data_IF_418728160382
#
_entry.id   IF_418728160382
#
_cell.length_a   1.000
_cell.length_b   1.000
_cell.length_c   1.000
_cell.angle_alpha   90.00
_cell.angle_beta   90.00
_cell.angle_gamma   90.00
#
_symmetry.space_group_name_H-M   'P 1'
#
loop_
_entity.id
_entity.type
_entity.pdbx_description
1 polymer ?
#
# COMPACT_ATOMS: atom_id res chain seq x y z
N UNK A 1 64.08 -61.35 14.17
CA UNK A 1 62.53 -61.56 15.23
C UNK A 1 62.91 -60.89 15.88
N UNK A 2 61.71 -59.46 15.40
CA UNK A 2 61.48 -58.43 16.23
C UNK A 2 60.17 -57.64 15.85
N UNK A 3 58.59 -57.83 16.03
CA UNK A 3 57.70 -57.79 15.43
C UNK A 3 57.45 -56.06 15.87
N UNK A 4 57.10 -55.46 14.63
CA UNK A 4 56.80 -53.58 15.20
C UNK A 4 55.57 -53.44 14.53
N UNK A 5 54.27 -53.69 15.19
CA UNK A 5 52.86 -53.08 15.25
C UNK A 5 53.15 -51.53 14.67
N UNK A 6 52.62 -51.26 13.29
CA UNK A 6 52.21 -49.75 12.71
C UNK A 6 50.92 -49.22 13.99
N UNK A 7 51.11 -48.29 14.20
CA UNK A 7 49.97 -47.13 15.15
C UNK A 7 49.37 -46.57 13.67
N UNK A 8 48.21 -46.54 13.42
CA UNK A 8 47.19 -45.80 12.76
C UNK A 8 46.88 -44.33 13.11
N UNK A 9 47.63 -43.36 13.34
CA UNK A 9 46.53 -42.33 13.54
C UNK A 9 45.60 -41.71 12.51
N UNK A 10 44.34 -42.00 13.02
CA UNK A 10 42.75 -41.42 12.59
C UNK A 10 43.03 -39.86 12.78
N UNK A 11 43.12 -39.52 11.67
CA UNK A 11 42.72 -37.69 12.09
C UNK A 11 41.46 -37.13 12.00
N UNK A 12 40.75 -37.12 13.23
CA UNK A 12 39.45 -36.29 13.27
C UNK A 12 39.46 -34.85 12.75
N UNK A 13 38.96 -34.54 11.78
CA UNK A 13 38.89 -33.46 11.15
C UNK A 13 37.37 -32.51 11.94
N UNK A 14 37.66 -31.98 12.62
CA UNK A 14 36.45 -31.75 13.28
C UNK A 14 35.92 -29.87 12.56
N UNK A 15 35.02 -30.52 11.75
CA UNK A 15 34.76 -29.25 10.76
C UNK A 15 33.44 -28.16 12.00
N UNK A 16 34.21 -27.05 12.42
CA UNK A 16 33.62 -26.06 13.11
C UNK A 16 32.73 -25.34 12.41
N UNK A 17 31.33 -25.50 11.89
CA UNK A 17 30.59 -24.35 11.18
C UNK A 17 30.15 -23.75 11.96
N UNK A 18 31.11 -22.36 11.85
CA UNK A 18 30.34 -21.03 12.16
C UNK A 18 29.46 -20.46 11.61
N UNK A 19 28.29 -20.94 12.18
CA UNK A 19 27.18 -20.23 11.35
C UNK A 19 26.98 -18.76 11.81
N UNK A 20 27.59 -17.98 10.89
CA UNK A 20 27.37 -17.00 10.86
C UNK A 20 25.90 -16.40 10.78
N UNK A 21 24.90 -16.25 11.57
CA UNK A 21 23.67 -15.57 11.52
C UNK A 21 23.99 -14.88 11.21
N UNK A 22 23.95 -13.83 10.14
CA UNK A 22 23.42 -12.68 9.34
C UNK A 22 22.21 -12.37 10.33
N UNK A 23 22.25 -11.72 11.34
CA UNK A 23 21.16 -11.07 11.70
C UNK A 23 20.43 -9.58 10.53
N UNK A 24 19.66 -10.12 9.37
CA UNK A 24 19.56 -8.98 8.86
C UNK A 24 18.57 -8.30 10.03
N UNK A 25 18.87 -6.97 9.67
CA UNK A 25 18.33 -6.22 10.73
C UNK A 25 16.89 -6.43 10.52
N UNK A 26 15.75 -6.78 10.88
CA UNK A 26 14.78 -6.65 10.77
C UNK A 26 14.54 -4.88 10.84
N UNK A 27 14.63 -4.41 9.65
CA UNK A 27 14.28 -2.74 9.56
C UNK A 27 12.52 -2.52 10.10
N UNK A 28 12.25 -1.88 11.23
CA UNK A 28 11.20 -1.56 11.92
C UNK A 28 10.62 -0.82 10.62
N UNK A 29 9.43 -1.98 10.18
CA UNK A 29 8.98 -1.40 8.82
C UNK A 29 7.80 -0.30 9.21
N UNK A 30 8.06 0.69 9.14
CA UNK A 30 7.24 2.05 9.52
C UNK A 30 5.86 2.25 8.24
N UNK A 31 4.98 2.45 8.51
CA UNK A 31 3.98 2.75 7.64
C UNK A 31 4.55 3.54 6.77
N UNK A 32 3.88 3.44 5.52
CA UNK A 32 4.05 4.73 4.59
C UNK A 32 2.41 6.00 4.75
N UNK A 33 2.88 6.80 3.91
CA UNK A 33 1.59 7.90 4.13
C UNK A 33 1.63 8.41 2.87
N UNK A 34 0.02 8.87 2.39
CA UNK A 34 -0.33 9.74 1.54
C UNK A 34 -0.11 11.01 1.47
N UNK A 35 0.86 11.56 1.23
CA UNK A 35 0.92 13.30 0.37
C UNK A 35 0.01 13.81 -0.82
N UNK A 36 -1.17 13.93 -0.27
CA UNK A 36 -2.08 15.13 -1.29
C UNK A 36 -1.40 16.43 -1.57
N UNK A 37 -2.02 17.05 -2.31
CA UNK A 37 -1.43 18.33 -2.80
C UNK A 37 -2.45 19.60 -3.26
N UNK A 38 -3.97 18.73 -2.56
CA UNK A 38 -4.81 20.00 -3.62
C UNK A 38 -4.92 20.98 -2.09
N UNK A 39 -4.19 21.67 -2.09
CA UNK A 39 -4.46 22.50 -1.25
C UNK A 39 -3.44 24.20 -1.01
N UNK A 40 -3.90 25.16 -0.47
CA UNK A 40 -2.69 25.99 -1.01
C UNK A 40 -2.45 26.92 -0.06
N UNK A 41 -2.13 26.75 0.87
CA UNK A 41 -1.53 26.51 2.26
C UNK A 41 -0.36 25.41 2.86
N UNK A 42 -0.25 24.54 2.03
CA UNK A 42 0.49 23.70 2.13
C UNK A 42 2.13 24.03 2.21
N UNK A 43 2.76 22.69 2.91
CA UNK A 43 4.43 23.48 3.24
C UNK A 43 5.07 23.57 1.86
N UNK A 44 6.06 23.93 2.06
CA UNK A 44 7.30 23.28 0.50
C UNK A 44 7.74 21.58 0.57
N UNK A 45 7.64 21.26 -0.76
CA UNK A 45 8.03 19.64 -0.68
C UNK A 45 9.18 19.37 0.19
N UNK A 46 10.72 20.15 0.22
CA UNK A 46 11.45 19.77 0.86
C UNK A 46 10.77 19.89 2.33
N UNK A 47 10.23 20.81 3.18
CA UNK A 47 9.79 20.66 4.16
C UNK A 47 8.76 19.38 4.96
N UNK A 48 8.14 18.86 3.91
CA UNK A 48 7.25 17.56 3.61
C UNK A 48 8.48 16.78 3.96
N UNK A 49 9.05 16.25 3.25
CA UNK A 49 10.14 15.32 3.12
C UNK A 49 11.08 14.97 4.36
N UNK A 50 11.23 16.31 5.04
CA UNK A 50 11.76 16.38 6.29
C UNK A 50 11.28 16.20 7.35
N UNK A 51 9.32 16.07 7.18
CA UNK A 51 8.21 16.31 7.90
C UNK A 51 8.41 14.58 7.89
N UNK A 52 8.54 13.48 6.77
CA UNK A 52 8.34 12.35 6.70
C UNK A 52 9.69 11.66 7.63
N UNK A 53 10.88 12.13 7.63
CA UNK A 53 12.12 12.01 8.11
C UNK A 53 12.46 12.19 9.55
N UNK A 54 11.57 12.72 10.16
CA UNK A 54 11.47 13.58 11.67
C UNK A 54 10.61 12.63 12.41
N UNK A 55 9.24 12.11 11.22
CA UNK A 55 8.49 11.02 12.10
C UNK A 55 8.86 9.26 11.45
N UNK A 56 10.13 8.93 10.88
CA UNK A 56 10.24 7.71 10.78
C UNK A 56 9.57 7.02 9.73
N UNK A 57 8.91 7.78 9.00
CA UNK A 57 7.88 7.56 7.80
C UNK A 57 8.76 6.93 6.54
N UNK A 58 8.82 5.84 6.21
CA UNK A 58 9.56 5.22 5.26
C UNK A 58 9.17 5.39 4.21
N UNK A 59 7.89 5.66 3.96
CA UNK A 59 7.32 5.54 2.03
C UNK A 59 6.37 6.65 2.18
N UNK A 60 6.29 7.01 0.80
CA UNK A 60 5.27 7.70 0.16
C UNK A 60 4.76 7.49 -0.69
N UNK A 61 3.49 8.12 -0.80
CA UNK A 61 2.49 7.89 -2.23
C UNK A 61 2.31 9.42 -2.47
N UNK A 62 2.41 9.72 -3.45
CA UNK A 62 1.91 10.92 -4.51
C UNK A 62 1.20 10.26 -5.69
N UNK A 63 0.00 11.24 -6.49
CA UNK A 63 -1.21 10.87 -6.75
C UNK A 63 -0.78 11.18 -8.49
N UNK A 64 0.04 12.38 -8.15
CA UNK A 64 1.01 12.59 -10.09
C UNK A 64 2.25 13.10 -9.73
N UNK A 65 2.97 12.62 -10.84
CA UNK A 65 4.42 13.06 -10.77
C UNK A 65 4.60 14.54 -10.17
N UNK A 66 5.37 14.68 -9.64
CA UNK A 66 5.52 16.39 -9.09
C UNK A 66 6.83 15.90 -8.87
N UNK A 67 8.12 17.34 -9.63
CA UNK A 67 9.51 16.94 -10.47
C UNK A 67 9.61 17.68 -8.64
N UNK A 68 9.39 19.04 -7.72
CA UNK A 68 10.11 19.48 -6.86
C UNK A 68 9.94 18.18 -5.76
N UNK A 69 8.72 17.36 -5.71
CA UNK A 69 8.68 16.31 -4.49
C UNK A 69 9.57 15.57 -4.36
N UNK A 70 9.72 14.68 -6.15
CA UNK A 70 10.35 14.08 -6.31
C UNK A 70 12.17 14.14 -6.22
N UNK A 71 12.30 15.65 -6.12
CA UNK A 71 13.63 16.06 -6.14
C UNK A 71 14.19 16.25 -4.79
N UNK A 72 13.07 16.17 -4.11
CA UNK A 72 12.97 16.33 -2.42
C UNK A 72 13.32 14.78 -1.81
N UNK A 73 12.97 13.86 -2.70
CA UNK A 73 13.22 12.68 -2.24
C UNK A 73 14.72 11.66 -2.41
N UNK A 74 15.16 12.32 -3.48
CA UNK A 74 17.00 11.88 -3.84
C UNK A 74 17.66 11.89 -2.65
N UNK A 75 18.19 10.51 -2.45
CA UNK A 75 19.27 9.98 -1.66
C UNK A 75 18.70 9.76 -0.18
N UNK A 76 16.70 10.17 0.16
CA UNK A 76 16.43 9.75 0.83
C UNK A 76 16.25 8.53 1.56
N UNK A 77 16.13 7.47 0.68
CA UNK A 77 15.61 6.21 0.88
C UNK A 77 14.17 6.06 1.14
N UNK A 78 13.62 6.97 0.98
CA UNK A 78 11.95 7.00 1.25
C UNK A 78 11.62 6.38 0.12
N UNK A 79 10.41 5.45 0.47
CA UNK A 79 10.25 4.49 -0.93
C UNK A 79 8.75 4.72 -1.43
N UNK A 80 8.58 5.48 -2.73
CA UNK A 80 7.38 6.05 -3.80
C UNK A 80 6.66 5.21 -4.58
N UNK A 81 5.34 5.85 -4.50
CA UNK A 81 4.23 5.35 -5.01
C UNK A 81 3.92 6.39 -6.08
N UNK A 82 4.02 6.63 -7.20
CA UNK A 82 4.06 7.69 -8.00
C UNK A 82 2.55 7.23 -8.64
N UNK A 83 1.47 7.71 -9.12
CA UNK A 83 0.11 8.05 -9.77
C UNK A 83 0.21 8.30 -10.95
N UNK A 84 -0.12 7.65 -11.91
CA UNK A 84 -0.48 7.82 -13.37
C UNK A 84 -2.01 8.84 -13.42
N UNK A 85 -2.15 10.23 -13.82
CA UNK A 85 -3.42 10.81 -13.62
C UNK A 85 -4.33 9.66 -14.57
N UNK A 86 -5.73 10.10 -13.89
CA UNK A 86 -6.85 9.27 -14.51
C UNK A 86 -7.45 9.62 -16.21
N UNK A 87 -6.74 11.04 -16.68
CA UNK A 87 -7.49 11.55 -17.61
C UNK A 87 -6.68 11.13 -18.83
N UNK A 88 -5.99 11.06 -18.60
CA UNK A 88 -4.70 10.40 -19.53
C UNK A 88 -4.76 9.08 -19.71
N UNK A 89 -5.40 8.41 -19.16
CA UNK A 89 -5.02 6.24 -19.36
C UNK A 89 -5.62 6.15 -21.00
N UNK A 90 -6.83 7.14 -21.68
CA UNK A 90 -7.16 6.43 -22.90
C UNK A 90 -5.66 7.12 -23.84
N UNK A 91 -4.94 7.69 -23.72
CA UNK A 91 -4.11 8.04 -24.71
C UNK A 91 -2.61 7.13 -24.59
N UNK A 92 -2.88 7.16 -23.28
CA UNK A 92 -1.02 5.67 -22.52
C UNK A 92 -1.87 3.85 -22.75
N UNK A 93 -3.42 4.09 -23.24
CA UNK A 93 -3.41 2.57 -23.33
C UNK A 93 -3.87 2.15 -25.13
N UNK A 94 -3.85 3.57 -26.04
CA UNK A 94 -3.64 3.36 -27.00
C UNK A 94 -2.57 3.26 -27.79
N UNK A 95 -1.73 4.53 -27.08
CA UNK A 95 -0.65 4.48 -28.19
C UNK A 95 0.60 4.21 -26.65
N UNK A 96 1.31 3.00 -26.95
CA UNK A 96 2.27 2.72 -26.44
C UNK A 96 3.55 3.33 -26.36
N UNK A 97 4.00 4.62 -27.67
CA UNK A 97 5.00 5.68 -27.57
C UNK A 97 4.75 6.53 -26.59
N UNK A 98 3.50 7.01 -25.99
CA UNK A 98 3.00 7.90 -25.21
C UNK A 98 3.27 7.75 -23.29
N UNK A 99 2.97 6.31 -23.33
CA UNK A 99 3.34 5.47 -22.14
C UNK A 99 4.85 5.71 -22.22
N UNK A 100 6.31 5.08 -23.19
CA UNK A 100 7.31 5.33 -22.89
C UNK A 100 7.30 6.69 -22.88
N UNK A 101 7.18 7.92 -23.34
CA UNK A 101 7.20 9.19 -23.22
C UNK A 101 6.96 9.34 -21.61
N UNK A 102 5.83 8.91 -20.89
CA UNK A 102 5.99 9.13 -19.57
C UNK A 102 6.34 8.67 -18.65
N UNK A 103 7.25 7.33 -19.12
CA UNK A 103 7.81 6.78 -18.05
C UNK A 103 9.89 7.86 -18.64
N UNK A 104 9.76 7.92 -19.75
CA UNK A 104 11.04 8.79 -19.74
C UNK A 104 10.87 10.00 -19.15
N UNK A 105 9.61 10.43 -18.86
CA UNK A 105 9.86 12.17 -18.47
C UNK A 105 9.36 11.97 -16.63
N UNK A 106 8.63 10.64 -16.35
CA UNK A 106 8.43 10.94 -15.09
C UNK A 106 9.17 9.61 -13.98
N UNK A 107 9.64 8.82 -14.36
CA UNK A 107 10.27 7.75 -13.67
C UNK A 107 12.06 7.73 -13.94
N UNK A 108 12.52 8.19 -15.28
CA UNK A 108 14.24 7.48 -15.78
C UNK A 108 14.80 8.51 -15.19
N UNK A 109 14.38 10.13 -14.99
CA UNK A 109 15.47 10.94 -14.54
C UNK A 109 15.60 10.90 -12.96
N UNK A 110 15.24 10.15 -12.53
CA UNK A 110 14.26 9.96 -10.77
C UNK A 110 15.37 8.79 -10.31
N UNK A 111 15.39 7.82 -11.05
CA UNK A 111 15.94 6.40 -10.42
C UNK A 111 17.47 6.51 -10.96
N UNK A 112 18.16 6.00 -10.26
CA UNK A 112 18.12 5.25 -9.19
C UNK A 112 17.81 6.02 -7.48
N UNK A 113 18.31 7.43 -7.71
CA UNK A 113 18.47 8.56 -6.61
C UNK A 113 17.05 8.45 -5.70
N UNK A 114 15.80 8.13 -6.72
CA UNK A 114 14.41 8.32 -6.00
C UNK A 114 14.38 6.68 -5.97
N UNK A 115 13.66 6.38 -5.24
CA UNK A 115 13.34 4.66 -4.63
C UNK A 115 12.01 4.93 -4.91
N UNK A 116 11.91 4.75 -6.25
CA UNK A 116 10.19 4.56 -6.48
C UNK A 116 10.07 2.79 -6.79
N UNK A 117 9.11 2.74 -6.12
CA UNK A 117 8.67 1.33 -5.96
C UNK A 117 7.55 0.78 -6.73
N UNK A 118 6.81 1.83 -6.93
CA UNK A 118 5.48 1.10 -7.60
C UNK A 118 4.67 2.62 -8.46
N UNK A 119 4.27 2.58 -9.89
CA UNK A 119 3.34 3.34 -10.85
C UNK A 119 2.15 2.87 -10.42
N UNK A 120 1.29 3.50 -9.88
CA UNK A 120 -0.37 3.62 -9.42
C UNK A 120 -1.10 4.08 -11.43
N UNK A 121 -1.28 2.85 -11.85
CA UNK A 121 -1.97 3.22 -13.38
C UNK A 121 -3.33 3.76 -12.73
N UNK A 122 -3.88 4.73 -12.80
CA UNK A 122 -4.90 5.46 -12.13
C UNK A 122 -5.71 5.50 -10.65
N UNK A 123 -6.32 6.01 -10.23
CA UNK A 123 -6.58 6.08 -9.14
C UNK A 123 -8.29 5.43 -9.11
N UNK A 124 -9.04 4.56 -8.58
CA UNK A 124 -10.20 4.58 -8.09
C UNK A 124 -11.00 4.35 -9.44
N UNK A 125 -10.59 4.03 -10.44
CA UNK A 125 -11.56 3.91 -11.81
C UNK A 125 -12.71 3.06 -11.81
N UNK A 126 -13.39 3.84 -11.90
CA UNK A 126 -15.06 3.54 -12.27
C UNK A 126 -15.52 3.60 -13.38
N UNK A 127 -16.28 2.28 -13.64
CA UNK A 127 -16.87 2.66 -15.38
C UNK A 127 -16.52 2.66 -16.65
N UNK A 128 -16.17 2.71 -17.10
CA UNK A 128 -16.17 2.93 -18.82
C UNK A 128 -14.56 2.72 -18.66
N UNK A 129 -13.87 4.05 -18.56
CA UNK A 129 -12.77 3.71 -18.63
C UNK A 129 -11.64 3.16 -17.62
N UNK A 130 -11.99 1.98 -16.89
CA UNK A 130 -11.70 0.80 -16.31
C UNK A 130 -10.80 -0.47 -17.28
N UNK A 131 -11.31 -0.09 -18.87
CA UNK A 131 -10.65 -1.17 -19.75
C UNK A 131 -9.44 -0.30 -20.33
N UNK A 132 -9.17 1.15 -20.44
CA UNK A 132 -8.04 1.02 -20.31
C UNK A 132 -6.73 0.64 -19.39
N UNK A 133 -7.38 0.21 -17.71
CA UNK A 133 -6.39 0.22 -16.70
C UNK A 133 -5.35 -1.27 -17.64
N UNK A 134 -5.97 -1.95 -17.38
CA UNK A 134 -4.95 -3.47 -18.70
C UNK A 134 -4.04 -2.99 -19.90
N UNK A 135 -4.35 -2.18 -20.33
CA UNK A 135 -3.38 -1.62 -21.72
C UNK A 135 -2.34 -0.46 -20.93
N UNK A 136 -2.71 0.08 -20.26
CA UNK A 136 -1.45 1.01 -19.89
C UNK A 136 -0.70 0.20 -18.92
N UNK A 137 -0.91 -0.73 -17.73
CA UNK A 137 -0.23 -1.09 -17.02
C UNK A 137 0.80 -2.32 -18.00
N UNK A 138 0.10 -2.44 -19.23
CA UNK A 138 1.48 -3.65 -20.51
C UNK A 138 2.59 -2.38 -21.07
N UNK A 139 1.49 -1.47 -21.64
CA UNK A 139 2.57 0.01 -22.14
C UNK A 139 3.74 0.53 -21.23
N UNK A 140 2.94 0.43 -19.93
CA UNK A 140 4.27 0.90 -18.90
C UNK A 140 5.20 -0.04 -18.71
N UNK A 141 4.97 -1.35 -18.59
CA UNK A 141 5.89 -2.10 -17.87
C UNK A 141 6.51 -2.43 -19.21
N UNK A 142 5.99 -2.48 -20.40
CA UNK A 142 6.96 -2.59 -21.90
C UNK A 142 8.40 -1.37 -21.41
N UNK A 143 7.54 -0.43 -21.31
CA UNK A 143 8.22 0.90 -21.49
C UNK A 143 9.32 0.97 -20.21
N UNK A 144 9.09 0.72 -18.99
CA UNK A 144 10.11 0.28 -18.11
C UNK A 144 11.36 -0.66 -18.82
N UNK A 145 10.77 -1.48 -19.04
CA UNK A 145 11.98 -2.78 -19.53
C UNK A 145 12.60 -2.10 -20.79
N UNK A 146 12.03 -1.37 -21.52
CA UNK A 146 12.70 -1.02 -22.98
C UNK A 146 14.20 0.35 -22.33
N UNK A 147 13.84 1.06 -21.02
CA UNK A 147 14.72 1.82 -20.02
C UNK A 147 15.41 1.11 -19.48
N UNK A 148 15.36 -0.40 -19.21
CA UNK A 148 15.96 -1.13 -18.31
C UNK A 148 16.12 -0.78 -17.01
N UNK A 149 15.00 -0.16 -16.52
CA UNK A 149 14.14 0.19 -14.93
C UNK A 149 13.64 -1.31 -14.62
N UNK A 150 14.62 -2.17 -13.55
CA UNK A 150 13.56 -3.23 -12.98
C UNK A 150 13.57 -3.36 -11.75
N UNK A 151 13.73 -2.11 -11.32
CA UNK A 151 13.22 -1.93 -9.70
C UNK A 151 11.65 -1.13 -9.42
N UNK A 152 11.32 -0.86 -10.27
CA UNK A 152 9.85 -0.40 -10.46
C UNK A 152 8.61 -1.16 -11.02
N UNK A 153 7.71 -0.90 -10.53
CA UNK A 153 7.00 -2.07 -11.12
C UNK A 153 5.25 -1.52 -10.96
N UNK A 154 4.40 -1.66 -12.10
CA UNK A 154 3.35 -1.31 -12.31
C UNK A 154 2.14 -1.90 -12.12
N UNK A 155 1.47 -1.13 -11.09
CA UNK A 155 -0.39 -1.70 -10.22
C UNK A 155 -1.00 -0.44 -10.84
N UNK A 156 -2.04 -0.83 -10.37
CA UNK A 156 -3.36 -0.20 -10.10
C UNK A 156 -3.89 -0.23 -8.97
N UNK A 157 -4.54 1.46 -8.41
CA UNK A 157 -4.77 1.56 -7.03
C UNK A 157 -6.67 1.59 -7.04
N UNK A 158 -7.10 0.57 -6.53
CA UNK A 158 -8.70 0.12 -6.98
C UNK A 158 -9.66 0.71 -5.13
N UNK A 159 -10.33 0.82 -4.98
CA UNK A 159 -11.43 0.84 -3.95
C UNK A 159 -12.07 -0.19 -3.63
N UNK A 160 -12.61 -0.93 -2.62
CA UNK A 160 -13.22 -2.08 -2.35
C UNK A 160 -15.03 -2.36 -2.90
N UNK A 161 -15.25 -1.30 -3.98
CA UNK A 161 -16.56 -1.90 -4.58
C UNK A 161 -15.76 -2.65 -5.74
N UNK A 162 -14.59 -2.67 -6.28
CA UNK A 162 -14.35 -3.99 -7.25
C UNK A 162 -14.39 -5.72 -6.75
N UNK A 163 -14.67 -5.17 -5.86
CA UNK A 163 -15.19 -6.97 -4.95
C UNK A 163 -16.40 -6.92 -4.85
N UNK A 164 -17.32 -7.44 -5.27
CA UNK A 164 -18.67 -7.98 -4.53
C UNK A 164 -18.90 -9.42 -3.30
N UNK A 165 -19.81 -9.85 -2.31
CA UNK A 165 -19.57 -10.65 -2.03
C UNK A 165 -18.27 -10.36 -0.66
N UNK A 166 -18.81 -9.40 -0.47
CA UNK A 166 -17.43 -8.81 0.66
C UNK A 166 -17.94 -9.42 2.14
N UNK A 167 -19.01 -10.11 2.40
CA UNK A 167 -19.27 -10.73 3.72
C UNK A 167 -20.01 -12.16 3.44
N UNK A 168 -19.47 -13.55 4.05
CA UNK A 168 -17.39 -13.17 4.99
C UNK A 168 -16.91 -13.43 3.61
N UNK A 169 -15.86 -12.64 4.57
CA UNK A 169 -14.50 -12.45 3.55
C UNK A 169 -14.56 -12.95 2.87
N UNK A 170 -14.49 -14.92 2.88
CA UNK A 170 -13.84 -15.69 1.96
C UNK A 170 -14.89 -16.03 0.85
N UNK A 171 -15.97 -14.90 0.74
CA UNK A 171 -17.22 -15.02 -0.37
C UNK A 171 -16.95 -14.00 -1.08
N UNK A 172 -16.12 -13.30 -1.15
CA UNK A 172 -15.10 -11.97 -2.16
C UNK A 172 -14.87 -12.76 -3.36
N UNK A 173 -15.25 -11.75 -4.30
CA UNK A 173 -15.15 -12.09 -5.81
C UNK A 173 -14.72 -10.90 -6.75
N UNK A 174 -14.32 -10.69 -7.49
CA UNK A 174 -13.84 -9.24 -8.14
C UNK A 174 -15.33 -9.05 -9.25
N UNK A 175 -15.78 -7.88 -8.82
CA UNK A 175 -17.30 -7.41 -9.56
C UNK A 175 -16.95 -7.63 -11.21
N UNK A 176 -16.15 -7.10 -11.71
CA UNK A 176 -15.81 -6.63 -13.15
C UNK A 176 -14.81 -7.27 -13.44
N UNK A 177 -15.22 -8.08 -14.78
CA UNK A 177 -14.56 -8.90 -15.75
C UNK A 177 -12.93 -8.16 -15.67
N UNK A 178 -12.40 -7.41 -15.84
CA UNK A 178 -11.28 -6.42 -16.27
C UNK A 178 -9.89 -6.54 -15.00
N UNK A 179 -10.60 -6.94 -13.65
CA UNK A 179 -10.03 -7.66 -12.20
C UNK A 179 -9.42 -8.77 -12.77
N UNK A 180 -9.65 -9.68 -12.93
CA UNK A 180 -9.29 -11.03 -13.65
C UNK A 180 -8.22 -10.73 -14.74
N UNK A 181 -8.24 -10.02 -15.32
CA UNK A 181 -7.23 -9.72 -16.24
C UNK A 181 -5.60 -9.24 -15.80
N UNK A 182 -6.49 -8.10 -14.71
CA UNK A 182 -5.27 -7.15 -14.37
C UNK A 182 -4.53 -8.06 -13.03
N UNK A 183 -5.40 -8.65 -12.26
CA UNK A 183 -4.61 -9.76 -11.31
C UNK A 183 -3.96 -11.04 -11.88
N UNK A 184 -4.33 -11.38 -13.36
CA UNK A 184 -3.18 -11.82 -14.23
C UNK A 184 -1.85 -11.36 -14.43
N UNK A 185 -1.55 -9.99 -14.78
CA UNK A 185 -0.76 -9.38 -14.98
C UNK A 185 0.18 -9.07 -14.04
N UNK A 186 -0.72 -8.73 -12.57
CA UNK A 186 0.06 -8.85 -11.45
C UNK A 186 0.63 -10.10 -10.93
N UNK A 187 0.40 -10.80 -10.92
CA UNK A 187 0.80 -12.15 -10.70
C UNK A 187 1.96 -12.64 -11.91
N UNK A 188 2.13 -11.61 -13.00
CA UNK A 188 3.15 -12.59 -13.87
C UNK A 188 4.55 -11.52 -13.87
N UNK A 189 3.72 -10.21 -13.01
CA UNK A 189 4.63 -9.30 -12.93
C UNK A 189 5.33 -9.44 -11.61
N UNK A 190 5.19 -9.92 -10.57
CA UNK A 190 5.25 -9.97 -9.20
C UNK A 190 4.75 -9.00 -8.61
N UNK A 191 4.22 -7.77 -9.16
CA UNK A 191 3.88 -6.68 -8.83
C UNK A 191 2.30 -6.86 -7.75
N UNK A 192 2.39 -6.23 -6.55
CA UNK A 192 0.88 -6.35 -6.16
C UNK A 192 0.08 -5.36 -6.09
N UNK A 193 -1.00 -5.51 -5.64
CA UNK A 193 -2.66 -4.86 -6.44
C UNK A 193 -2.86 -3.18 -5.10
N UNK A 194 -2.90 -2.55 -5.53
CA UNK A 194 -2.85 -2.04 -4.82
C UNK A 194 -4.38 -1.30 -4.18
N UNK A 195 -4.54 -1.14 -2.83
CA UNK A 195 -5.94 -1.54 -2.19
C UNK A 195 -6.26 -0.17 -1.46
N UNK A 196 -7.35 0.30 -1.59
CA UNK A 196 -8.04 1.80 -0.83
C UNK A 196 -8.88 1.28 -0.18
N UNK A 197 -8.40 0.87 1.28
CA UNK A 197 -9.29 0.28 2.15
C UNK A 197 -9.79 1.10 3.35
N UNK A 198 -10.86 1.73 3.38
CA UNK A 198 -11.59 2.23 4.72
C UNK A 198 -12.79 2.20 5.45
N UNK A 199 -12.51 1.03 6.36
CA UNK A 199 -13.41 0.97 7.10
C UNK A 199 -14.29 1.92 7.54
N UNK A 200 -13.77 3.60 7.66
CA UNK A 200 -14.87 4.80 7.77
C UNK A 200 -16.00 4.68 6.99
N UNK A 201 -15.66 4.36 5.91
CA UNK A 201 -16.94 4.34 4.83
C UNK A 201 -18.00 3.40 5.21
N UNK A 202 -17.54 2.35 5.39
CA UNK A 202 -18.27 0.72 5.33
C UNK A 202 -19.09 0.97 6.70
N UNK A 203 -18.78 1.40 8.21
CA UNK A 203 -19.16 2.14 8.90
C UNK A 203 -20.09 2.81 8.62
N UNK A 204 -20.00 4.00 8.42
CA UNK A 204 -20.73 4.95 7.93
C UNK A 204 -22.14 4.75 7.52
N UNK A 205 -21.71 3.72 6.33
CA UNK A 205 -23.04 3.10 5.37
C UNK A 205 -23.88 2.22 6.19
N UNK A 206 -22.97 1.62 7.29
CA UNK A 206 -24.10 0.42 7.87
C UNK A 206 -23.59 0.27 9.19
N UNK A 207 -24.17 1.34 9.95
CA UNK A 207 -24.07 1.59 11.49
C UNK A 207 -24.58 0.35 12.48
N UNK A 208 -25.48 -0.21 11.80
CA UNK A 208 -26.70 -1.24 12.29
C UNK A 208 -25.77 -2.31 12.35
N UNK A 209 -24.94 -2.84 11.61
CA UNK A 209 -24.09 -4.02 11.45
C UNK A 209 -23.02 -4.18 12.08
N UNK A 210 -22.26 -2.86 11.96
CA UNK A 210 -21.04 -2.52 12.44
C UNK A 210 -20.88 -1.62 13.23
N UNK A 211 -20.25 -2.32 14.39
CA UNK A 211 -19.92 -1.42 15.36
C UNK A 211 -18.64 -1.02 15.41
N UNK A 212 -18.93 0.96 15.70
CA UNK A 212 -17.87 1.55 16.10
C UNK A 212 -16.24 0.82 16.46
N UNK A 213 -16.31 -0.06 17.10
CA UNK A 213 -15.05 -0.25 17.76
C UNK A 213 -14.47 -1.50 17.14
N UNK A 214 -15.28 -2.50 16.30
CA UNK A 214 -14.54 -3.32 15.47
C UNK A 214 -14.34 -2.33 13.87
N UNK A 215 -14.75 -1.21 13.54
CA UNK A 215 -14.42 -0.49 13.09
C UNK A 215 -13.00 0.23 13.06
N UNK A 216 -12.64 0.51 14.22
CA UNK A 216 -11.58 1.21 14.38
C UNK A 216 -10.23 0.36 15.24
N UNK A 217 -10.51 -1.31 15.24
CA UNK A 217 -9.69 -2.16 15.65
C UNK A 217 -9.49 -2.43 17.27
N UNK A 218 -10.58 -1.90 17.98
CA UNK A 218 -11.25 -1.86 19.17
C UNK A 218 -11.98 -3.44 19.74
N UNK A 219 -11.75 -3.81 21.33
CA UNK A 219 -12.19 -5.28 21.34
C UNK A 219 -13.39 -4.98 21.45
N UNK A 220 -14.65 -6.46 21.27
CA UNK A 220 -15.51 -6.19 22.05
C UNK A 220 -16.47 -6.70 20.69
N UNK A 221 -15.95 -7.14 19.34
CA UNK A 221 -16.47 -7.50 18.14
C UNK A 221 -15.88 -9.00 17.59
N UNK A 222 -16.44 -10.20 17.53
CA UNK A 222 -15.75 -11.27 16.88
C UNK A 222 -16.72 -11.44 15.91
N UNK A 223 -15.96 -11.83 14.50
CA UNK A 223 -17.00 -12.39 12.96
C UNK A 223 -16.11 -13.58 13.08
N UNK A 224 -16.95 -14.58 13.06
CA UNK A 224 -16.47 -16.17 12.30
C UNK A 224 -16.82 -15.81 10.75
N UNK A 225 -15.54 -16.29 9.83
CA UNK A 225 -16.35 -16.96 8.66
C UNK A 225 -16.71 -18.03 8.21
N UNK A 226 -17.44 -18.48 8.21
CA UNK A 226 -17.95 -20.24 7.75
C UNK A 226 -17.42 -20.85 7.06
N UNK A 227 -16.95 -20.04 6.45
CA UNK A 227 -16.34 -21.21 5.33
C UNK A 227 -15.27 -21.61 5.38
N UNK A 228 -14.63 -20.54 5.97
CA UNK A 228 -12.86 -21.08 6.07
C UNK A 228 -12.67 -20.88 8.03
N UNK A 229 -13.34 -20.64 8.78
CA UNK A 229 -13.39 -20.74 10.24
C UNK A 229 -12.48 -19.53 10.77
N UNK A 230 -11.52 -19.18 9.64
CA UNK A 230 -11.17 -17.86 9.93
C UNK A 230 -12.21 -16.60 10.92
N UNK A 231 -11.22 -16.06 11.91
CA UNK A 231 -12.01 -15.02 13.06
C UNK A 231 -11.45 -13.58 12.67
N UNK A 232 -12.32 -12.44 12.59
CA UNK A 232 -12.05 -11.55 12.43
C UNK A 232 -12.56 -10.63 13.37
N UNK A 233 -11.25 -10.14 13.89
CA UNK A 233 -11.77 -9.26 15.02
C UNK A 233 -11.61 -7.72 14.83
N UNK A 234 -11.10 -6.95 13.45
CA UNK A 234 -11.79 -5.79 12.78
C UNK A 234 -12.03 -5.76 11.89
N UNK A 235 -12.82 -4.45 10.83
CA UNK A 235 -13.36 -4.41 9.82
C UNK A 235 -12.14 -4.50 8.82
N UNK A 236 -11.48 -3.81 9.06
CA UNK A 236 -9.96 -3.77 8.21
C UNK A 236 -9.84 -4.84 7.67
N UNK A 237 -9.17 -6.00 8.58
CA UNK A 237 -8.96 -7.82 8.14
C UNK A 237 -10.29 -8.19 7.58
N UNK A 238 -11.39 -8.09 8.00
CA UNK A 238 -12.23 -8.33 7.07
C UNK A 238 -12.14 -7.94 5.43
N UNK A 239 -12.03 -6.43 5.32
CA UNK A 239 -12.07 -5.90 4.07
C UNK A 239 -10.49 -6.54 3.00
N UNK A 240 -9.76 -6.43 3.74
CA UNK A 240 -8.33 -6.84 3.02
C UNK A 240 -8.43 -8.30 2.70
N UNK A 241 -9.12 -8.89 3.71
CA UNK A 241 -9.74 -10.78 3.30
C UNK A 241 -10.04 -11.22 2.34
N UNK A 242 -11.68 -10.13 1.73
CA UNK A 242 -12.02 -10.34 0.57
C UNK A 242 -11.93 -9.77 -0.50
N UNK A 243 -10.82 -8.74 -0.33
CA UNK A 243 -9.75 -8.45 -1.58
C UNK A 243 -9.07 -9.96 -1.94
N UNK A 244 -8.19 -10.58 -0.99
CA UNK A 244 -7.35 -11.70 -1.08
C UNK A 244 -8.33 -13.21 -1.57
N UNK A 245 -9.28 -12.77 -0.98
CA UNK A 245 -10.16 -14.03 -1.84
C UNK A 245 -10.45 -13.93 -2.67
N UNK A 246 -10.97 -12.65 -3.06
CA UNK A 246 -11.27 -12.59 -4.89
C UNK A 246 -10.43 -12.57 -6.03
N UNK A 247 -8.57 -12.28 -5.57
CA UNK A 247 -7.41 -12.56 -5.72
C UNK A 247 -6.96 -14.26 -6.42
N UNK A 248 -7.35 -15.03 -5.25
CA UNK A 248 -7.44 -16.24 -5.10
C UNK A 248 -8.93 -16.90 -6.48
N UNK A 249 -9.76 -16.82 -6.25
CA UNK A 249 -10.75 -16.94 -7.40
C UNK A 249 -10.63 -16.48 -8.55
N UNK A 250 -9.80 -15.72 -8.99
CA UNK A 250 -9.70 -14.90 -10.19
C UNK A 250 -8.02 -15.81 -11.08
N UNK A 251 -7.38 -17.04 -10.01
CA UNK A 251 -6.47 -17.55 -10.11
C UNK A 251 -4.77 -16.85 -10.04
N UNK A 252 -5.23 -15.50 -9.07
CA UNK A 252 -3.87 -14.96 -8.61
C UNK A 252 -3.23 -14.96 -7.07
N UNK A 253 -3.86 -16.08 -6.21
CA UNK A 253 -3.51 -16.57 -4.95
C UNK A 253 -2.07 -15.69 -4.71
N UNK A 254 -1.04 -15.53 -5.80
CA UNK A 254 0.20 -15.26 -4.94
C UNK A 254 0.45 -13.84 -5.06
N UNK A 255 -0.70 -13.17 -5.86
CA UNK A 255 -0.50 -11.65 -5.49
C UNK A 255 -1.06 -10.70 -4.17
N UNK A 256 0.30 -10.31 -3.38
CA UNK A 256 0.45 -9.56 -2.25
C UNK A 256 -0.71 -8.05 -2.79
N UNK A 257 -1.15 -7.83 -1.32
CA UNK A 257 -1.61 -6.33 -1.18
C UNK A 257 -1.16 -5.38 -0.86
N UNK A 258 -1.26 -4.42 -1.43
CA UNK A 258 -0.62 -3.00 -0.78
C UNK A 258 -1.78 -2.47 -0.56
N UNK A 259 -1.73 -2.04 0.97
CA UNK A 259 -2.91 -1.29 1.22
C UNK A 259 -2.52 0.67 1.22
N UNK A 260 -2.94 0.80 -0.05
CA UNK A 260 -2.25 2.31 -0.45
C UNK A 260 -2.97 3.40 -0.42
N UNK A 261 -3.94 3.43 0.52
CA UNK A 261 -4.77 4.26 1.46
C UNK A 261 -5.49 3.61 2.62
N UNK A 262 -5.44 4.09 3.48
CA UNK A 262 -6.23 3.66 4.99
C UNK A 262 -5.95 5.05 5.60
N UNK A 263 -7.63 5.36 6.42
CA UNK A 263 -7.90 6.45 6.84
C UNK A 263 -9.19 6.72 7.98
N UNK A 264 -8.94 7.82 8.45
CA UNK A 264 -10.50 8.45 9.23
C UNK A 264 -10.56 9.55 9.61
N UNK A 265 -11.05 10.40 8.99
CA UNK A 265 -11.42 11.77 8.81
C UNK A 265 -11.52 12.22 10.40
N UNK A 266 -11.05 13.51 10.62
CA UNK A 266 -10.80 14.06 11.97
C UNK A 266 -12.07 15.15 12.44
N UNK A 267 -12.46 15.66 11.51
CA UNK A 267 -13.92 16.48 11.40
C UNK A 267 -14.45 16.31 10.04
N UNK A 268 -15.72 17.20 9.95
CA UNK A 268 -16.69 17.40 8.73
C UNK A 268 -17.68 16.25 8.99
N UNK A 269 -17.87 15.38 9.39
CA UNK A 269 -18.88 14.01 8.99
C UNK A 269 -19.25 13.41 10.21
N UNK A 270 -20.28 12.52 10.23
CA UNK A 270 -20.36 11.73 11.45
C UNK A 270 -19.28 10.69 11.87
N UNK A 271 -19.36 10.63 12.88
CA UNK A 271 -18.24 9.72 13.65
C UNK A 271 -16.55 10.14 13.26
N UNK A 272 -16.74 11.61 12.69
CA UNK A 272 -15.47 11.98 12.47
C UNK A 272 -14.72 13.23 13.25
N UNK A 273 -14.37 12.54 14.40
CA UNK A 273 -13.86 13.63 15.40
C UNK A 273 -12.07 12.69 15.94
N UNK A 274 -11.18 14.02 16.63
CA UNK A 274 -10.29 13.88 16.13
C UNK A 274 -9.61 12.71 17.27
N UNK A 275 -10.27 11.98 18.47
CA UNK A 275 -10.43 11.14 18.94
C UNK A 275 -10.44 10.23 18.23
N UNK A 276 -11.25 9.73 17.39
CA UNK A 276 -11.50 8.38 16.78
C UNK A 276 -10.78 8.06 15.69
N UNK A 277 -10.29 9.58 14.86
CA UNK A 277 -9.35 9.32 13.86
C UNK A 277 -7.98 9.26 14.52
N UNK A 278 -7.47 9.71 15.53
CA UNK A 278 -6.69 8.77 16.29
C UNK A 278 -6.10 7.80 16.88
N UNK A 279 -7.29 7.01 17.09
CA UNK A 279 -7.78 5.90 17.51
C UNK A 279 -7.49 5.14 16.77
N UNK A 280 -8.42 5.00 15.45
CA UNK A 280 -8.30 4.68 13.64
C UNK A 280 -6.47 4.11 13.48
N UNK A 281 -6.33 5.27 13.17
CA UNK A 281 -5.06 5.45 12.24
C UNK A 281 -3.48 5.00 13.73
N UNK A 282 -3.35 5.37 15.09
CA UNK A 282 -2.71 4.79 15.92
C UNK A 282 -2.64 3.34 15.70
N UNK A 283 -4.10 2.21 15.49
CA UNK A 283 -4.21 1.36 15.90
C UNK A 283 -3.79 0.52 13.92
N UNK A 284 -3.87 0.92 13.67
CA UNK A 284 -3.88 0.79 12.06
C UNK A 284 -2.36 0.64 11.82
N UNK A 285 -1.24 1.78 12.19
CA UNK A 285 0.08 1.69 11.86
C UNK A 285 0.35 0.34 12.95
N UNK A 286 -0.02 0.36 14.36
CA UNK A 286 0.00 -1.23 15.20
C UNK A 286 -0.44 -2.34 14.22
N UNK A 287 -1.75 -2.34 13.93
CA UNK A 287 -1.73 -3.41 13.29
C UNK A 287 -1.17 -4.13 11.73
N UNK A 288 -1.11 -3.02 11.00
CA UNK A 288 0.02 -3.61 9.53
C UNK A 288 1.18 -4.05 9.78
N UNK A 289 1.80 -4.17 10.91
CA UNK A 289 3.07 -5.41 11.46
C UNK A 289 2.81 -6.56 11.56
N UNK A 290 1.08 -6.93 11.84
CA UNK A 290 0.62 -8.49 12.00
C UNK A 290 -0.01 -9.00 10.72
N UNK A 291 -0.46 -8.35 9.89
CA UNK A 291 -1.39 -8.75 8.75
C UNK A 291 -3.08 -9.51 8.87
N UNK A 292 -3.40 -9.89 8.43
CA UNK A 292 -4.86 -10.67 8.04
C UNK A 292 -4.68 -11.52 8.72
N UNK A 293 -5.78 -12.38 9.25
CA UNK A 293 -6.01 -13.76 9.50
C UNK A 293 -5.83 -14.79 8.21
N UNK A 294 -6.29 -14.20 6.92
CA UNK A 294 -5.91 -15.02 5.99
C UNK A 294 -4.20 -14.85 5.30
N UNK A 295 -3.83 -13.73 5.84
CA UNK A 295 -2.15 -13.54 5.42
C UNK A 295 -1.40 -13.36 6.66
N UNK A 296 -1.19 -13.61 7.45
CA UNK A 296 -0.56 -13.42 8.08
C UNK A 296 0.94 -12.60 8.35
N UNK A 297 1.33 -11.71 9.00
CA UNK A 297 3.10 -10.65 8.42
C UNK A 297 2.64 -9.33 8.24
N UNK A 298 3.71 -8.47 8.07
CA UNK A 298 3.30 -7.37 7.33
C UNK A 298 2.59 -7.44 6.43
N UNK A 299 1.76 -5.70 6.46
CA UNK A 299 1.00 -5.73 5.25
C UNK A 299 1.61 -3.85 5.04
N UNK A 300 2.19 -4.14 3.51
CA UNK A 300 3.01 -2.73 3.46
C UNK A 300 1.66 -1.60 3.11
N UNK A 301 1.09 -0.62 4.26
CA UNK A 301 -0.02 0.01 4.45
C UNK A 301 0.43 1.79 4.43
N UNK A 302 -0.17 2.12 3.88
CA UNK A 302 -0.17 3.69 3.59
C UNK A 302 -1.57 4.59 4.46
N UNK A 303 -0.74 5.10 5.35
CA UNK A 303 -1.83 6.59 6.07
C UNK A 303 -2.52 7.44 5.29
N UNK A 304 -3.47 7.35 4.73
CA UNK A 304 -4.65 8.52 4.52
C UNK A 304 -4.71 9.52 5.23
N UNK A 305 -4.07 10.87 5.51
CA UNK A 305 -3.43 11.52 4.58
C UNK A 305 -2.00 12.17 5.64
N UNK A 306 -0.98 12.90 5.09
CA UNK A 306 -0.23 13.67 5.39
C UNK A 306 -0.84 14.93 6.25
N UNK A 307 -1.66 15.53 5.30
CA UNK A 307 -2.02 17.17 5.48
C UNK A 307 -3.77 17.16 5.55
N UNK A 308 -4.48 17.95 5.85
CA UNK A 308 -5.70 18.55 5.58
C UNK A 308 -5.15 18.80 4.55
N UNK A 309 -5.87 19.04 3.22
CA UNK A 309 -6.00 19.44 2.04
C UNK A 309 -7.63 20.81 1.99
N UNK A 310 -7.24 21.57 2.14
CA UNK A 310 -8.16 22.96 2.24
C UNK A 310 -9.14 23.67 0.80
N UNK A 311 -8.60 22.67 -0.04
CA UNK A 311 -9.10 23.04 -1.26
C UNK A 311 -9.42 21.52 -2.62
N UNK A 312 -9.46 20.27 -1.58
CA UNK A 312 -9.85 19.12 -1.77
C UNK A 312 -11.67 19.16 -1.96
N UNK A 313 -11.88 18.58 -3.35
CA UNK A 313 -13.55 18.92 -3.53
C UNK A 313 -14.10 17.33 -2.61
N UNK A 314 -15.29 17.73 -3.16
CA UNK A 314 -16.47 16.49 -2.49
C UNK A 314 -16.94 16.95 -0.86
N UNK A 315 -16.96 16.19 -0.19
CA UNK A 315 -17.75 16.31 1.35
C UNK A 315 -17.10 16.60 1.82
N UNK A 316 -17.09 17.60 3.13
CA UNK A 316 -16.28 18.20 4.26
C UNK A 316 -14.90 17.49 4.56
N UNK A 317 -15.63 15.74 5.20
CA UNK A 317 -14.82 14.88 4.97
C UNK A 317 -13.31 14.84 5.01
N UNK A 318 -13.04 14.72 3.33
CA UNK A 318 -12.12 14.88 2.54
C UNK A 318 -11.41 15.54 2.85
N UNK A 319 -11.63 16.68 3.57
CA UNK A 319 -10.39 17.95 3.57
C UNK A 319 -9.95 17.50 5.24
N UNK A 320 -10.46 16.70 5.47
CA UNK A 320 -10.09 16.80 7.17
C UNK A 320 -9.19 15.12 7.28
N UNK A 321 -9.07 14.48 6.72
CA UNK A 321 -7.76 13.13 6.89
C UNK A 321 -6.52 13.53 7.16
N UNK A 322 -6.11 13.85 7.97
CA UNK A 322 -4.40 15.05 7.75
C UNK A 322 -4.12 14.33 8.78
N UNK A 323 -3.38 13.62 8.93
CA UNK A 323 -2.58 13.79 10.54
C UNK A 323 -1.57 14.87 10.70
N UNK A 324 -1.27 15.74 10.14
CA UNK A 324 -1.30 17.22 10.40
C UNK A 324 -1.60 18.72 9.58
N UNK A 325 -1.71 19.28 10.17
CA UNK A 325 -1.88 20.62 9.66
C UNK A 325 -1.22 20.74 8.74
N UNK A 326 -1.33 21.92 7.56
CA UNK A 326 -0.51 22.51 6.73
C UNK A 326 0.61 23.26 7.57
N UNK A 327 0.40 24.03 8.99
CA UNK A 327 1.57 24.12 9.45
C UNK A 327 2.64 23.46 9.78
N UNK A 328 2.47 22.09 9.64
CA UNK A 328 3.65 21.08 10.37
C UNK A 328 3.11 20.69 11.89
N UNK A 329 1.73 20.97 12.40
CA UNK A 329 1.32 20.91 13.66
C UNK A 329 0.75 19.60 13.52
N UNK A 330 1.00 18.41 14.36
CA UNK A 330 -0.10 17.20 13.97
C UNK A 330 -1.36 17.75 14.73
N UNK A 331 -2.52 16.92 14.05
CA UNK A 331 -3.64 17.13 14.15
C UNK A 331 -4.40 16.37 15.38
N UNK A 332 -3.59 15.52 15.94
CA UNK A 332 -3.61 14.41 16.89
C UNK A 332 -2.33 13.73 17.36
N UNK A 333 -1.79 13.52 18.53
CA UNK A 333 -0.53 12.70 18.68
C UNK A 333 -0.58 11.46 18.38
N UNK A 334 0.18 11.29 17.41
CA UNK A 334 0.67 10.09 16.76
C UNK A 334 1.92 9.37 16.52
N UNK A 335 2.42 8.35 16.55
CA UNK A 335 3.38 7.84 16.71
C UNK A 335 3.48 6.29 15.26
N UNK A 336 4.17 6.60 14.39
CA UNK A 336 4.55 6.27 13.08
C UNK A 336 5.26 4.87 13.48
N UNK A 337 6.44 4.58 14.32
CA UNK A 337 7.23 3.93 14.63
C UNK A 337 6.61 2.81 15.09
#
# INVERSE_FOLDING_TARGET
MVNIRGFSLVFAAALLLLGVFISIPVGVQSVGVCYGMIGNDLPSKSDVVQLYKSNGITDMRIYLPDVEAMNALRGTGIGLIVGVANDILIDLAANPASAASWVDANVKPFVPAVNIKYIAVGNEISGEPTQNILPVMQNINAALAAASITGVKASTAVKLDVVTNTFPPSAGVFAAPYMTAVAKLLASTGAPLLANIYPYFAYIGNKKDISLNYATFQAGTTVPDPNTGLVYTNLFDAMVDSVYAALDKAGAAGVSIVVSESGWPSAGGDSATIDIARTYVQNLIKHAKKGTPKRPGVIETYVFAMFNENQKPGEATEQNFGAFYPNKTAVYPINFQ
#
